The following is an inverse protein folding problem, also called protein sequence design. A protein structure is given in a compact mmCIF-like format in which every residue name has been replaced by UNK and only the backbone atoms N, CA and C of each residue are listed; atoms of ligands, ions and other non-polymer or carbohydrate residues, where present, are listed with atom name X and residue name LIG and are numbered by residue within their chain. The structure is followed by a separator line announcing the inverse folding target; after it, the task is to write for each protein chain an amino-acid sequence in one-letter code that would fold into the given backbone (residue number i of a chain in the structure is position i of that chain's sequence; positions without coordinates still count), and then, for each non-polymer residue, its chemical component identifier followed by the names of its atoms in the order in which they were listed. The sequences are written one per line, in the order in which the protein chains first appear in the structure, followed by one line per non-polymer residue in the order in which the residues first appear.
data_IF_787884479314
#
_entry.id   IF_787884479314
#
_cell.length_a   1.000
_cell.length_b   1.000
_cell.length_c   1.000
_cell.angle_alpha   90.00
_cell.angle_beta   90.00
_cell.angle_gamma   90.00
#
_symmetry.space_group_name_H-M   'P 1'
#
loop_
_entity.id
_entity.type
_entity.pdbx_description
1 polymer ?
#
# COMPACT_ATOMS: atom_id res chain seq x y z
N UNK A 1 9.04 7.61 -3.43
CA UNK A 1 7.91 6.77 -2.47
C UNK A 1 9.08 6.64 -1.27
N UNK A 2 8.61 7.06 -0.10
CA UNK A 2 9.33 6.19 0.78
C UNK A 2 8.46 5.02 1.55
N UNK A 3 9.52 4.10 1.60
CA UNK A 3 8.86 2.97 2.21
C UNK A 3 8.99 2.70 3.57
N UNK A 4 7.87 2.69 4.59
CA UNK A 4 8.11 2.43 6.15
C UNK A 4 8.62 0.83 6.42
N UNK A 5 9.70 1.13 7.26
CA UNK A 5 10.05 -0.37 7.72
C UNK A 5 9.29 -0.71 8.81
N UNK A 6 8.49 -1.58 8.27
CA UNK A 6 7.38 -2.05 8.37
C UNK A 6 6.90 -3.04 7.88
N UNK A 7 7.32 -4.69 8.23
CA UNK A 7 7.19 -5.88 7.42
C UNK A 7 6.08 -6.67 8.33
N UNK A 8 5.27 -5.94 9.10
CA UNK A 8 4.25 -7.23 9.78
C UNK A 8 2.83 -6.61 8.67
N UNK A 9 1.56 -7.69 9.38
CA UNK A 9 0.53 -7.93 8.97
C UNK A 9 -0.44 -6.30 9.03
N UNK A 10 -0.58 -5.82 8.07
CA UNK A 10 -1.36 -4.57 8.50
C UNK A 10 -2.63 -3.63 7.25
N UNK A 11 -3.14 -3.05 7.59
CA UNK A 11 -3.86 -2.13 6.22
C UNK A 11 -2.63 -1.03 5.98
N UNK A 12 -2.89 -0.55 4.93
CA UNK A 12 -1.55 0.52 3.83
C UNK A 12 -2.28 1.54 2.84
N UNK A 13 -1.86 2.51 2.59
CA UNK A 13 -2.60 3.27 1.80
C UNK A 13 -1.27 3.38 0.92
N UNK A 14 -1.91 3.70 -0.58
CA UNK A 14 -1.07 4.22 -1.04
C UNK A 14 -1.69 5.82 -1.31
N UNK A 15 -1.02 7.33 -1.32
CA UNK A 15 -1.22 8.18 -1.50
C UNK A 15 -1.19 9.38 -2.45
N UNK A 16 -2.17 9.37 -3.35
CA UNK A 16 -1.87 10.00 -4.96
C UNK A 16 -1.95 11.53 -4.22
N UNK A 17 -0.23 12.54 -4.48
CA UNK A 17 0.16 13.69 -3.93
C UNK A 17 -0.59 14.71 -4.94
N UNK A 18 -0.68 14.37 -6.03
CA UNK A 18 -1.38 15.35 -7.19
C UNK A 18 -2.77 15.74 -6.80
N UNK A 19 -3.80 14.51 -6.65
CA UNK A 19 -5.06 14.36 -6.27
C UNK A 19 -5.85 13.94 -5.04
N UNK A 20 -4.59 13.77 -4.32
CA UNK A 20 -5.37 13.01 -2.44
C UNK A 20 -5.66 11.90 -2.61
N UNK A 21 -6.17 10.84 -3.59
CA UNK A 21 -6.77 9.95 -3.87
C UNK A 21 -5.83 9.21 -2.97
N UNK A 22 -6.37 7.77 -2.46
CA UNK A 22 -5.97 6.70 -1.52
C UNK A 22 -6.59 5.40 -2.25
N UNK A 23 -5.27 4.35 -2.51
CA UNK A 23 -5.62 3.27 -2.82
C UNK A 23 -5.77 2.33 -1.10
N UNK A 24 -6.22 1.38 -1.01
CA UNK A 24 -6.19 1.22 0.58
C UNK A 24 -5.90 -0.26 0.19
N UNK A 25 -4.82 -0.80 0.76
CA UNK A 25 -4.66 -2.31 0.91
C UNK A 25 -4.37 -2.69 1.79
N UNK A 26 -4.59 -4.34 1.92
CA UNK A 26 -3.99 -4.94 3.18
C UNK A 26 -2.99 -6.48 2.95
N UNK A 27 -2.09 -6.86 3.86
CA UNK A 27 -1.32 -7.71 3.56
C UNK A 27 -0.90 -8.32 4.91
N UNK A 28 -0.04 -9.57 4.63
CA UNK A 28 0.58 -10.41 5.74
C UNK A 28 1.63 -9.73 6.02
N UNK A 29 2.20 -9.11 4.93
CA UNK A 29 4.01 -8.22 5.17
C UNK A 29 3.78 -7.27 4.11
N UNK A 30 3.20 -5.61 5.15
CA UNK A 30 2.85 -4.78 4.39
C UNK A 30 4.11 -4.23 3.68
N UNK A 31 4.92 -4.38 4.05
CA UNK A 31 6.36 -3.93 3.47
C UNK A 31 6.79 -4.82 1.83
N UNK A 32 6.57 -5.90 1.52
CA UNK A 32 6.50 -7.15 0.66
C UNK A 32 5.52 -6.28 -0.48
N UNK A 33 4.26 -6.33 0.04
CA UNK A 33 3.31 -5.72 -0.94
C UNK A 33 3.35 -4.65 -1.82
N UNK A 34 3.99 -3.68 -0.80
CA UNK A 34 4.44 -2.22 -1.03
C UNK A 34 5.69 -2.56 -1.88
N UNK A 35 6.52 -3.21 -2.06
CA UNK A 35 7.59 -3.45 -3.22
C UNK A 35 7.03 -4.17 -4.30
N UNK A 36 5.82 -5.12 -3.95
CA UNK A 36 5.18 -5.38 -5.42
C UNK A 36 4.56 -4.66 -6.32
N UNK A 37 3.74 -3.44 -5.59
CA UNK A 37 3.38 -2.38 -6.22
C UNK A 37 4.10 -1.75 -6.56
N UNK A 38 5.33 -1.20 -6.51
CA UNK A 38 6.13 -0.56 -7.04
C UNK A 38 6.81 -1.28 -8.30
N UNK A 39 7.07 -2.49 -8.57
CA UNK A 39 7.30 -3.35 -9.75
C UNK A 39 6.31 -3.27 -10.44
N UNK A 40 4.93 -3.48 -9.95
CA UNK A 40 4.06 -3.21 -11.07
C UNK A 40 3.66 -2.11 -11.56
N UNK A 41 3.94 -0.77 -10.96
CA UNK A 41 4.09 0.14 -11.14
C UNK A 41 5.05 0.37 -12.64
N UNK A 42 6.47 0.46 -12.51
CA UNK A 42 7.71 -0.20 -13.31
C UNK A 42 7.04 -0.69 -14.71
N UNK A 43 6.77 -1.61 -14.58
CA UNK A 43 5.79 -2.57 -15.52
C UNK A 43 4.75 -1.90 -16.10
N UNK A 44 3.75 -1.06 -15.43
CA UNK A 44 2.53 -0.75 -15.72
C UNK A 44 1.48 -2.03 -15.87
N UNK A 45 1.77 -2.85 -14.79
CA UNK A 45 0.73 -4.08 -14.43
C UNK A 45 0.21 -3.92 -13.22
N UNK A 46 -0.69 -2.77 -12.84
CA UNK A 46 -1.70 -2.48 -11.86
C UNK A 46 -2.98 -2.40 -12.24
N UNK A 47 -3.80 -2.46 -11.43
CA UNK A 47 -5.31 -2.21 -11.38
C UNK A 47 -5.73 -1.03 -12.62
N UNK A 48 -6.45 -0.45 -13.32
CA UNK A 48 -6.73 0.33 -14.24
C UNK A 48 -6.93 1.89 -13.47
N UNK A 49 -7.39 1.96 -12.16
CA UNK A 49 -7.66 3.08 -11.44
C UNK A 49 -6.15 3.69 -10.94
N UNK A 50 -5.28 2.90 -10.70
CA UNK A 50 -4.03 3.29 -10.25
C UNK A 50 -3.03 3.20 -11.92
N UNK A 51 -3.63 2.89 -13.11
CA UNK A 51 -2.80 2.61 -13.67
C UNK A 51 -2.52 4.23 -14.62
N UNK A 52 -3.54 4.91 -14.84
CA UNK A 52 -4.17 6.28 -15.06
C UNK A 52 -3.15 7.15 -14.28
N UNK A 53 -2.83 6.86 -13.08
CA UNK A 53 -2.16 7.69 -12.00
C UNK A 53 -0.58 7.60 -12.66
N UNK A 54 0.11 6.33 -12.75
CA UNK A 54 1.13 5.74 -12.78
C UNK A 54 1.81 6.23 -14.52
N UNK A 55 1.06 6.79 -15.74
CA UNK A 55 0.75 6.79 -16.93
C UNK A 55 1.22 8.36 -16.89
N UNK A 56 0.44 9.22 -15.90
CA UNK A 56 0.49 10.41 -15.55
C UNK A 56 1.98 10.86 -15.02
N UNK A 57 2.90 10.17 -14.42
CA UNK A 57 3.73 9.66 -13.67
C UNK A 57 3.39 10.76 -11.95
N UNK A 58 2.34 9.98 -11.70
CA UNK A 58 2.09 10.69 -10.37
C UNK A 58 3.24 10.07 -8.85
N UNK A 59 3.59 10.76 -8.51
CA UNK A 59 3.95 10.53 -7.09
C UNK A 59 2.97 9.58 -6.00
N UNK A 60 3.39 8.88 -4.99
CA UNK A 60 2.49 8.72 -3.79
C UNK A 60 3.42 8.24 -3.10
N UNK A 61 3.06 8.73 -1.65
CA UNK A 61 3.45 8.48 -0.37
C UNK A 61 2.66 7.35 0.23
N UNK A 62 3.43 6.95 1.04
CA UNK A 62 2.64 5.88 2.02
C UNK A 62 2.47 5.80 3.45
N UNK A 63 1.68 4.84 3.95
CA UNK A 63 1.08 5.50 4.89
C UNK A 63 0.41 3.88 5.49
N UNK A 64 1.34 3.96 6.27
CA UNK A 64 0.51 1.98 7.37
C UNK A 64 -0.66 2.77 8.12
N UNK A 65 -1.74 2.42 7.58
CA UNK A 65 -3.01 2.93 8.18
C UNK A 65 -3.42 2.08 10.10
N UNK A 66 -3.29 0.71 9.65
CA UNK A 66 -3.14 -0.44 10.88
C UNK A 66 -2.72 -1.45 10.69
N UNK A 67 -1.42 -1.39 11.77
CA UNK A 67 -0.85 -2.81 12.51
C UNK A 67 -1.30 -3.54 12.87
N UNK A 68 -1.53 -4.95 12.58
CA UNK A 68 -2.40 -6.31 12.69
C UNK A 68 -1.36 -6.90 13.85
N UNK A 69 -2.05 -6.75 15.11
CA UNK A 69 -0.93 -8.49 15.64
C UNK A 69 -1.20 -9.51 15.07
N UNK A 70 -0.21 -10.36 14.71
CA UNK A 70 -0.37 -11.81 14.43
C UNK A 70 -0.25 -12.34 15.95
N UNK A 71 -1.64 -13.57 16.39
CA UNK A 71 -1.61 -14.41 16.77
C UNK A 71 -2.67 -14.26 18.15
N UNK A 72 -3.13 -12.59 18.22
CA UNK A 72 -4.29 -11.97 19.19
C UNK A 72 -5.49 -13.52 18.85
N UNK A 73 -6.28 -14.24 19.54
CA UNK A 73 -7.18 -14.76 19.61
C UNK A 73 -8.10 -13.67 20.28
N UNK A 74 -8.50 -12.53 19.67
CA UNK A 74 -9.94 -11.85 19.91
C UNK A 74 -10.07 -12.92 20.75
N UNK A 75 -10.76 -13.02 22.18
CA UNK A 75 -11.75 -13.68 22.87
C UNK A 75 -12.28 -12.53 23.31
N UNK A 76 -13.71 -12.48 22.57
CA UNK A 76 -14.81 -11.36 22.76
C UNK A 76 -15.14 -12.26 23.71
N UNK A 77 -15.13 -11.37 24.94
CA UNK A 77 -15.64 -10.91 25.57
C UNK A 77 -17.27 -11.08 26.15
#
# INVERSE_FOLDING_TARGET
MNIPEYDGIGVYALIDKENGKRYIGSYKNVKKRIYQHIKSFENKKCSNKLLVAVEQEHKFDIEILERIPYGVNLLYV
#
